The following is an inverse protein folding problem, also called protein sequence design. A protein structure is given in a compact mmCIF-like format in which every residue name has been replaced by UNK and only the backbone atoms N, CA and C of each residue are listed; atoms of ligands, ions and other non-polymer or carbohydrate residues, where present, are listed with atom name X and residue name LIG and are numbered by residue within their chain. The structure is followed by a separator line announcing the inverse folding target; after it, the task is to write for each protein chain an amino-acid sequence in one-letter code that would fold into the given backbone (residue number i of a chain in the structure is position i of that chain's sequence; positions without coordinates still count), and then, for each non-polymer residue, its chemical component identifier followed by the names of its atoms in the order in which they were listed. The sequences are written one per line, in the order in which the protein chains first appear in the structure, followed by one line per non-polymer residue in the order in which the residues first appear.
data_IF_110561702919
#
_entry.id   IF_110561702919
#
_cell.length_a   1.000
_cell.length_b   1.000
_cell.length_c   1.000
_cell.angle_alpha   90.00
_cell.angle_beta   90.00
_cell.angle_gamma   90.00
#
_symmetry.space_group_name_H-M   'P 1'
#
loop_
_entity.id
_entity.type
_entity.pdbx_description
1 polymer ?
#
# COMPACT_ATOMS: atom_id res chain seq x y z
N UNK A 1 25.39 21.37 -27.62
CA UNK A 1 24.17 20.87 -28.20
C UNK A 1 23.30 22.07 -27.82
N UNK A 2 22.67 22.72 -28.85
CA UNK A 2 21.77 23.63 -28.57
C UNK A 2 20.24 23.07 -28.09
N UNK A 3 19.77 23.33 -27.42
CA UNK A 3 18.06 22.84 -26.77
C UNK A 3 17.45 23.58 -27.86
N UNK A 4 16.73 23.31 -29.18
CA UNK A 4 15.77 24.24 -30.01
C UNK A 4 14.90 24.92 -29.08
N UNK A 5 14.56 25.85 -29.12
CA UNK A 5 13.62 26.80 -28.54
C UNK A 5 12.39 26.92 -28.84
N UNK A 6 12.29 26.80 -29.59
CA UNK A 6 10.61 26.18 -30.25
C UNK A 6 9.78 25.09 -29.76
N UNK A 7 8.87 25.43 -28.94
CA UNK A 7 7.91 24.20 -28.47
C UNK A 7 7.36 23.52 -29.86
N UNK A 8 6.77 24.21 -30.66
CA UNK A 8 6.40 23.64 -31.95
C UNK A 8 7.13 22.38 -32.69
N UNK A 9 8.39 22.95 -32.85
CA UNK A 9 9.69 22.32 -33.74
C UNK A 9 9.81 21.20 -32.53
N UNK A 10 10.18 21.22 -31.39
CA UNK A 10 10.25 20.31 -30.46
C UNK A 10 9.55 19.27 -30.70
N UNK A 11 7.70 19.60 -30.36
CA UNK A 11 6.41 18.32 -30.13
C UNK A 11 6.89 17.90 -31.87
N UNK A 12 7.25 18.61 -32.84
CA UNK A 12 7.04 17.93 -34.20
C UNK A 12 8.08 17.11 -34.08
N UNK A 13 9.20 17.57 -33.70
CA UNK A 13 10.39 16.22 -34.12
C UNK A 13 10.43 15.18 -32.85
N UNK A 14 9.62 15.23 -31.51
CA UNK A 14 8.93 14.08 -30.67
C UNK A 14 7.96 13.29 -31.66
N UNK A 15 6.84 14.22 -32.33
CA UNK A 15 5.92 13.23 -32.99
C UNK A 15 6.96 12.12 -33.78
N UNK A 16 7.15 12.74 -35.16
CA UNK A 16 8.36 11.97 -36.05
C UNK A 16 9.12 11.25 -35.47
N UNK A 17 9.92 11.11 -34.38
CA UNK A 17 10.47 10.19 -33.10
C UNK A 17 9.57 8.97 -32.81
N UNK A 18 8.33 9.43 -32.23
CA UNK A 18 7.56 8.06 -32.14
C UNK A 18 6.75 8.09 -32.63
N UNK A 19 6.10 8.29 -34.50
CA UNK A 19 6.24 7.91 -35.29
C UNK A 19 6.85 6.50 -36.12
N UNK A 20 8.16 7.18 -36.14
CA UNK A 20 9.15 6.46 -36.71
C UNK A 20 9.33 4.89 -35.86
N UNK A 21 9.52 5.25 -34.27
CA UNK A 21 9.78 3.82 -33.63
C UNK A 21 8.46 2.64 -33.55
N UNK A 22 7.18 3.55 -33.70
CA UNK A 22 5.75 2.92 -33.58
C UNK A 22 5.64 2.29 -35.18
N UNK A 23 5.96 2.89 -36.49
CA UNK A 23 6.27 1.88 -37.25
C UNK A 23 7.01 0.88 -37.13
N UNK A 24 7.79 0.94 -36.97
CA UNK A 24 9.43 -0.07 -36.55
C UNK A 24 8.61 -1.81 -35.92
N UNK A 25 7.85 -0.56 -34.53
CA UNK A 25 7.64 -1.63 -33.66
C UNK A 25 6.37 -2.52 -34.57
N UNK A 26 5.84 -1.99 -35.63
CA UNK A 26 4.40 -2.40 -36.45
C UNK A 26 5.50 -3.38 -37.14
N UNK A 27 6.28 -2.84 -37.71
CA UNK A 27 6.62 -3.71 -39.39
C UNK A 27 7.35 -5.12 -38.07
N UNK A 28 8.17 -4.98 -37.19
CA UNK A 28 8.43 -5.94 -36.54
C UNK A 28 7.33 -6.60 -35.89
N UNK A 29 6.27 -6.86 -35.33
CA UNK A 29 5.20 -7.42 -35.09
C UNK A 29 4.60 -8.08 -36.07
N UNK A 30 4.48 -7.20 -37.73
CA UNK A 30 3.61 -8.02 -38.86
C UNK A 30 4.72 -9.51 -39.03
N UNK A 31 5.89 -9.10 -38.60
CA UNK A 31 6.97 -10.11 -38.86
C UNK A 31 7.76 -11.07 -37.75
N UNK A 32 6.62 -11.31 -36.62
CA UNK A 32 6.52 -12.03 -35.46
C UNK A 32 8.44 -12.08 -35.06
N UNK A 33 8.83 -10.66 -35.38
CA UNK A 33 10.25 -10.72 -34.86
C UNK A 33 10.96 -9.55 -33.41
N UNK A 34 9.88 -9.44 -32.55
CA UNK A 34 10.02 -9.10 -31.53
C UNK A 34 10.01 -10.25 -30.37
N UNK A 35 10.93 -10.55 -29.50
CA UNK A 35 11.24 -11.98 -28.85
C UNK A 35 10.03 -11.82 -27.82
N UNK A 36 9.31 -10.81 -27.09
CA UNK A 36 8.45 -10.86 -26.11
C UNK A 36 7.46 -9.92 -25.88
N UNK A 37 6.88 -10.10 -27.82
CA UNK A 37 5.56 -8.98 -27.64
C UNK A 37 5.15 -9.65 -28.97
N UNK A 38 3.88 -10.86 -29.02
CA UNK A 38 3.11 -11.29 -30.27
C UNK A 38 1.62 -10.13 -30.06
N UNK A 39 1.04 -10.49 -31.61
CA UNK A 39 -0.15 -9.77 -31.89
C UNK A 39 -0.92 -11.24 -32.15
N UNK A 40 -1.98 -11.27 -31.01
CA UNK A 40 -2.75 -12.65 -30.96
C UNK A 40 -4.26 -12.15 -31.19
N UNK A 41 -5.08 -12.19 -32.21
CA UNK A 41 -6.59 -11.79 -32.49
C UNK A 41 -6.75 -10.31 -32.00
N UNK A 42 -5.93 -9.42 -32.69
CA UNK A 42 -6.10 -7.76 -32.51
C UNK A 42 -5.72 -7.40 -30.80
N UNK A 43 -5.28 -8.46 -30.00
CA UNK A 43 -4.11 -8.20 -28.44
C UNK A 43 -3.01 -8.21 -28.87
N UNK A 44 -2.01 -7.36 -28.09
CA UNK A 44 -0.91 -7.40 -28.32
C UNK A 44 -0.29 -8.33 -26.87
N UNK A 45 -0.14 -9.11 -26.89
CA UNK A 45 0.34 -10.06 -25.85
C UNK A 45 1.68 -9.80 -25.47
N UNK A 46 2.66 -9.25 -24.18
CA UNK A 46 3.72 -9.33 -23.54
C UNK A 46 3.94 -10.71 -23.31
N UNK A 47 4.96 -11.27 -23.26
CA UNK A 47 5.34 -12.14 -22.39
C UNK A 47 6.47 -11.79 -20.98
N UNK A 48 5.82 -12.37 -20.03
CA UNK A 48 5.97 -12.02 -18.58
C UNK A 48 7.50 -12.08 -18.84
N UNK A 49 7.89 -11.06 -18.34
CA UNK A 49 9.65 -11.09 -17.98
C UNK A 49 10.18 -12.48 -17.24
N UNK A 50 10.79 -13.20 -17.38
CA UNK A 50 10.94 -14.23 -16.41
C UNK A 50 11.76 -13.76 -15.69
N UNK A 51 11.39 -14.03 -14.23
CA UNK A 51 11.71 -13.79 -13.25
C UNK A 51 13.55 -14.57 -12.92
N UNK A 52 14.32 -13.39 -13.23
CA UNK A 52 15.31 -13.61 -13.05
C UNK A 52 16.29 -13.97 -11.99
N UNK A 53 15.51 -14.86 -11.01
CA UNK A 53 16.21 -15.12 -10.26
C UNK A 53 17.16 -16.50 -9.81
N UNK A 54 18.24 -16.01 -9.35
CA UNK A 54 19.35 -17.19 -9.41
C UNK A 54 18.51 -18.59 -8.97
N UNK A 55 19.25 -19.91 -9.60
CA UNK A 55 17.88 -20.80 -8.99
C UNK A 55 18.64 -21.23 -7.55
N UNK A 56 20.04 -20.56 -6.99
CA UNK A 56 20.58 -20.58 -5.53
C UNK A 56 20.24 -19.84 -4.86
N UNK A 57 19.52 -18.84 -5.39
CA UNK A 57 18.56 -17.58 -4.01
C UNK A 57 17.55 -18.54 -4.27
N UNK A 58 16.62 -19.45 -5.23
CA UNK A 58 15.23 -19.69 -4.38
C UNK A 58 15.77 -21.01 -3.68
N UNK A 59 16.78 -21.89 -3.89
CA UNK A 59 17.21 -22.63 -2.55
C UNK A 59 17.71 -22.38 -1.73
N UNK A 60 18.39 -21.27 -1.43
CA UNK A 60 18.54 -20.21 -0.65
C UNK A 60 17.63 -19.67 0.29
N UNK A 61 16.42 -19.31 -0.09
CA UNK A 61 15.35 -19.10 0.29
C UNK A 61 14.35 -20.29 0.89
N UNK A 62 14.13 -21.17 -0.16
CA UNK A 62 13.82 -22.54 0.73
C UNK A 62 14.07 -22.87 1.85
N UNK A 63 15.29 -22.95 2.32
CA UNK A 63 16.18 -23.25 2.99
C UNK A 63 16.19 -21.96 4.13
N UNK A 64 16.14 -21.11 4.17
CA UNK A 64 15.38 -19.72 4.92
C UNK A 64 14.08 -19.97 5.58
N UNK A 65 13.29 -20.48 4.68
CA UNK A 65 12.19 -20.63 5.34
C UNK A 65 11.50 -22.15 6.28
N UNK A 66 12.51 -23.05 5.74
CA UNK A 66 12.62 -24.44 6.65
C UNK A 66 12.57 -23.87 7.89
N UNK A 67 13.82 -22.97 8.12
CA UNK A 67 14.16 -22.23 8.94
C UNK A 67 13.27 -22.22 10.85
N UNK A 68 12.07 -21.18 9.72
CA UNK A 68 10.82 -20.58 10.34
C UNK A 68 10.66 -21.39 11.02
N UNK A 69 9.79 -21.53 12.68
CA UNK A 69 8.69 -22.04 13.34
C UNK A 69 7.64 -21.84 12.85
N UNK A 70 6.69 -22.57 13.31
CA UNK A 70 5.13 -22.85 12.90
C UNK A 70 5.19 -22.38 14.41
N UNK A 71 4.68 -21.35 14.40
CA UNK A 71 4.20 -19.87 15.75
C UNK A 71 2.18 -19.64 15.42
N UNK A 72 1.60 -19.61 16.14
CA UNK A 72 0.31 -19.36 16.34
C UNK A 72 0.06 -18.20 16.43
N UNK A 73 -0.42 -17.67 15.45
CA UNK A 73 -0.54 -16.01 14.81
C UNK A 73 -0.90 -15.21 16.46
N UNK A 74 -1.88 -15.63 17.23
CA UNK A 74 -2.42 -15.41 18.44
C UNK A 74 -0.33 -15.02 19.52
N UNK A 75 0.43 -16.25 19.39
CA UNK A 75 1.25 -15.96 20.18
C UNK A 75 2.60 -14.75 19.54
N UNK A 76 2.73 -14.65 18.17
CA UNK A 76 3.44 -14.00 17.64
C UNK A 76 3.16 -12.45 17.85
N UNK A 77 1.40 -12.17 17.60
CA UNK A 77 0.69 -10.93 18.14
C UNK A 77 1.27 -10.30 19.38
N UNK A 78 1.46 -11.44 20.29
CA UNK A 78 1.51 -10.96 21.81
C UNK A 78 3.14 -10.53 21.62
N UNK A 79 3.99 -11.84 20.97
CA UNK A 79 5.57 -11.04 21.27
C UNK A 79 5.81 -9.57 20.02
N UNK A 80 4.77 -9.52 19.32
CA UNK A 80 4.91 -7.96 18.46
C UNK A 80 4.79 -6.93 19.03
N UNK A 81 3.70 -7.32 19.74
CA UNK A 81 3.36 -5.97 20.83
C UNK A 81 4.51 -5.81 22.42
N UNK A 82 4.94 -7.10 22.23
CA UNK A 82 6.38 -6.89 23.76
C UNK A 82 7.03 -6.49 22.51
N UNK A 83 7.36 -6.37 21.88
CA UNK A 83 9.02 -5.44 20.55
C UNK A 83 8.44 -4.27 20.53
N UNK A 84 6.97 -3.74 19.68
CA UNK A 84 6.58 -2.79 19.94
C UNK A 84 6.29 -1.90 20.85
N UNK A 85 5.56 -2.08 21.69
CA UNK A 85 4.14 -1.65 22.47
C UNK A 85 3.36 -1.35 22.04
N UNK A 86 2.74 -1.53 20.76
CA UNK A 86 1.64 -1.31 20.33
C UNK A 86 -0.04 -1.28 20.97
N UNK A 87 -0.09 -2.40 21.45
CA UNK A 87 -1.52 -2.21 22.45
C UNK A 87 -1.50 -0.90 23.47
N UNK A 88 -0.20 -0.29 23.78
CA UNK A 88 -0.63 0.91 24.44
C UNK A 88 -1.02 1.96 23.95
N UNK A 89 -0.94 1.94 22.52
CA UNK A 89 -2.51 3.10 22.01
C UNK A 89 -3.63 2.94 21.84
N UNK A 90 -4.16 1.39 22.31
CA UNK A 90 -5.51 1.22 22.22
C UNK A 90 -5.97 1.70 23.63
N UNK A 91 -6.33 3.02 23.91
CA UNK A 91 -6.86 3.91 24.81
C UNK A 91 -8.65 3.94 24.84
N UNK A 92 -9.06 4.10 25.94
CA UNK A 92 -10.41 3.74 26.09
C UNK A 92 -10.78 5.46 25.64
N UNK A 93 -12.06 5.34 25.11
CA UNK A 93 -12.28 6.79 24.04
C UNK A 93 -12.34 7.95 25.28
N UNK A 94 -12.84 7.87 26.42
CA UNK A 94 -13.22 8.63 27.14
C UNK A 94 -12.32 9.34 28.28
N UNK A 95 -11.37 8.08 28.54
CA UNK A 95 -10.69 8.07 30.32
C UNK A 95 -9.38 8.13 29.62
N UNK A 96 -9.03 7.65 28.69
CA UNK A 96 -7.53 7.38 27.58
C UNK A 96 -6.62 6.47 28.57
N UNK A 97 -7.74 5.74 29.68
CA UNK A 97 -6.90 4.41 30.11
C UNK A 97 -6.71 3.25 29.16
N UNK A 98 -5.58 2.18 28.84
CA UNK A 98 -5.11 0.95 28.65
C UNK A 98 -6.49 0.07 28.56
N UNK A 99 -6.25 -0.79 27.60
CA UNK A 99 -6.98 -2.05 27.69
C UNK A 99 -6.28 -3.04 29.22
N UNK A 100 -7.43 -3.17 30.23
CA UNK A 100 -7.31 -4.00 31.35
C UNK A 100 -6.38 -5.36 30.75
N UNK A 101 -7.35 -6.07 29.83
CA UNK A 101 -6.89 -7.41 29.29
C UNK A 101 -6.11 -7.36 27.50
N UNK A 102 -4.91 -7.16 27.51
CA UNK A 102 -4.66 -7.25 26.08
C UNK A 102 -4.77 -8.17 25.40
N UNK A 103 -5.06 -9.79 25.92
CA UNK A 103 -5.64 -10.91 25.37
C UNK A 103 -6.93 -10.65 24.55
N UNK A 104 -7.87 -10.21 25.51
CA UNK A 104 -8.91 -9.33 24.67
C UNK A 104 -8.95 -8.40 23.59
N UNK A 105 -8.01 -7.52 23.63
CA UNK A 105 -7.67 -6.69 22.19
C UNK A 105 -6.88 -7.61 21.22
N UNK A 106 -6.40 -8.57 21.54
CA UNK A 106 -5.93 -9.43 20.32
C UNK A 106 -6.93 -9.84 19.68
N UNK A 107 -7.95 -10.43 20.51
CA UNK A 107 -9.16 -11.69 19.98
C UNK A 107 -9.93 -10.31 18.94
N UNK A 108 -9.91 -8.75 19.10
CA UNK A 108 -10.74 -8.47 18.48
C UNK A 108 -10.09 -7.97 17.21
N UNK A 109 -9.00 -7.31 17.43
CA UNK A 109 -7.74 -7.17 16.28
C UNK A 109 -8.04 -8.70 14.90
N UNK A 110 -7.73 -9.54 15.53
CA UNK A 110 -7.60 -10.89 15.17
C UNK A 110 -9.30 -10.98 14.67
N UNK A 111 -10.35 -10.60 15.12
CA UNK A 111 -11.75 -11.25 13.83
C UNK A 111 -12.03 -10.02 13.31
N UNK A 112 -11.17 -8.87 13.62
CA UNK A 112 -11.46 -7.59 12.32
C UNK A 112 -10.68 -8.55 11.10
N UNK A 113 -9.18 -8.36 11.26
CA UNK A 113 -8.23 -8.58 10.33
C UNK A 113 -9.02 -10.08 9.59
N UNK A 114 -9.57 -10.61 10.04
CA UNK A 114 -9.48 -12.20 9.50
C UNK A 114 -10.91 -12.12 8.72
N UNK A 115 -11.45 -11.35 8.87
CA UNK A 115 -12.79 -10.85 8.74
C UNK A 115 -13.68 -11.67 8.97
N UNK A 116 -13.05 -12.02 10.34
CA UNK A 116 -14.12 -13.68 11.04
C UNK A 116 -15.29 -12.72 11.95
N UNK A 117 -15.43 -11.36 12.21
CA UNK A 117 -16.41 -10.98 13.06
C UNK A 117 -16.32 -11.42 14.48
N UNK A 118 -16.89 -10.50 15.11
CA UNK A 118 -16.70 -11.00 16.94
C UNK A 118 -17.66 -11.59 17.06
N UNK A 119 -18.85 -12.41 17.02
CA UNK A 119 -19.95 -12.88 16.94
C UNK A 119 -19.37 -14.39 17.06
N UNK A 120 -18.38 -14.82 15.86
CA UNK A 120 -18.04 -16.24 15.67
C UNK A 120 -16.79 -15.97 16.32
N UNK A 121 -15.84 -15.22 16.30
CA UNK A 121 -14.56 -15.12 17.33
C UNK A 121 -14.96 -15.51 18.51
N UNK A 122 -15.80 -15.16 19.30
CA UNK A 122 -16.56 -15.14 20.79
C UNK A 122 -16.83 -16.96 20.83
N UNK A 123 -17.46 -17.70 20.35
CA UNK A 123 -17.72 -19.04 20.14
C UNK A 123 -16.24 -19.87 19.67
N UNK A 124 -15.67 -19.15 19.14
CA UNK A 124 -14.47 -19.95 18.74
C UNK A 124 -13.38 -19.97 19.99
N UNK A 125 -13.30 -19.05 21.24
CA UNK A 125 -12.66 -18.29 22.53
C UNK A 125 -13.67 -17.98 23.39
N UNK A 126 -13.69 -19.56 24.07
CA UNK A 126 -15.03 -19.20 25.30
C UNK A 126 -14.57 -18.64 26.08
N UNK A 127 -13.50 -18.03 26.40
CA UNK A 127 -12.86 -17.67 27.11
C UNK A 127 -13.26 -15.95 27.10
N UNK A 128 -13.62 -15.71 26.27
CA UNK A 128 -14.11 -14.14 25.99
C UNK A 128 -15.82 -14.01 25.13
N UNK A 129 -16.46 -13.80 25.84
CA UNK A 129 -18.27 -13.33 25.51
C UNK A 129 -18.36 -12.22 24.07
N UNK A 130 -19.44 -12.02 23.74
CA UNK A 130 -19.26 -11.41 22.30
C UNK A 130 -19.20 -9.78 23.09
N UNK A 131 -20.01 -10.10 24.10
CA UNK A 131 -20.21 -8.66 24.74
C UNK A 131 -19.15 -7.72 25.38
N UNK A 132 -18.35 -8.75 25.36
CA UNK A 132 -17.08 -8.34 26.24
C UNK A 132 -15.66 -7.93 24.57
N UNK A 133 -15.61 -8.24 23.69
CA UNK A 133 -15.35 -8.26 22.74
C UNK A 133 -16.24 -6.84 21.60
N UNK A 134 -17.10 -6.69 21.95
CA UNK A 134 -18.14 -5.74 21.37
C UNK A 134 -17.56 -4.30 22.26
N UNK A 135 -17.54 -4.70 23.30
CA UNK A 135 -17.26 -3.40 24.26
C UNK A 135 -15.40 -3.00 23.76
N UNK A 136 -14.95 -3.68 23.56
CA UNK A 136 -13.59 -3.28 23.34
C UNK A 136 -12.99 -2.56 21.75
N UNK A 137 -13.95 -3.56 21.19
CA UNK A 137 -13.88 -2.50 19.37
C UNK A 137 -14.47 -1.26 19.61
N UNK A 138 -15.71 -0.81 20.44
CA UNK A 138 -16.17 0.11 20.15
C UNK A 138 -15.61 1.66 21.02
N UNK A 139 -15.34 1.14 22.00
CA UNK A 139 -14.99 1.96 22.66
C UNK A 139 -12.64 1.79 22.67
N UNK A 140 -12.54 1.30 22.29
CA UNK A 140 -10.60 1.06 22.06
C UNK A 140 -10.13 0.93 20.52
N UNK A 141 -10.98 0.55 19.68
CA UNK A 141 -10.38 0.31 18.17
C UNK A 141 -10.76 1.41 17.28
N UNK A 142 -9.72 2.27 17.18
CA UNK A 142 -10.41 3.62 16.10
C UNK A 142 -9.41 3.50 15.31
N UNK A 143 -9.84 4.58 14.14
CA UNK A 143 -8.92 4.45 13.04
C UNK A 143 -7.30 5.14 13.47
N UNK A 144 -7.66 6.23 14.84
CA UNK A 144 -6.57 7.03 15.16
C UNK A 144 -5.48 5.98 16.03
N UNK A 145 -6.13 4.85 16.85
CA UNK A 145 -5.79 4.11 17.91
C UNK A 145 -4.92 2.77 16.71
N UNK A 146 -5.42 3.04 15.68
CA UNK A 146 -4.55 1.78 14.65
C UNK A 146 -3.66 2.17 13.74
N UNK A 147 -3.54 3.85 13.72
CA UNK A 147 -2.37 4.10 12.84
C UNK A 147 -1.52 4.99 14.00
N UNK A 148 -1.51 4.90 14.86
CA UNK A 148 -0.51 4.69 16.10
C UNK A 148 -0.14 3.41 16.56
N UNK A 149 -0.46 2.58 16.72
CA UNK A 149 -0.40 0.85 16.73
C UNK A 149 0.27 0.53 15.51
N UNK A 150 0.17 0.83 14.53
CA UNK A 150 0.34 0.64 12.94
C UNK A 150 1.87 1.21 12.88
N UNK A 151 1.99 2.69 13.47
CA UNK A 151 3.24 3.39 13.18
C UNK A 151 4.52 3.11 14.09
N UNK A 152 3.63 1.99 15.55
CA UNK A 152 5.14 1.73 16.19
C UNK A 152 5.65 0.47 15.73
N UNK A 153 4.66 -0.29 14.88
CA UNK A 153 5.30 -1.50 14.55
C UNK A 153 6.40 -1.09 13.17
N UNK A 154 5.64 -0.13 12.56
CA UNK A 154 6.54 0.06 11.44
C UNK A 154 8.13 0.82 12.01
N UNK A 155 7.77 1.84 13.06
CA UNK A 155 8.83 2.33 13.36
C UNK A 155 10.37 1.30 14.06
N UNK A 156 9.53 0.10 14.27
CA UNK A 156 10.47 -0.90 15.09
C UNK A 156 10.81 -1.80 13.91
N UNK A 157 10.58 -2.04 12.60
CA UNK A 157 10.88 -2.63 11.29
C UNK A 157 11.73 -1.48 11.17
N UNK A 158 11.64 -0.35 11.14
CA UNK A 158 12.63 0.70 10.25
C UNK A 158 13.69 0.80 11.04
N UNK A 159 13.67 1.07 12.69
CA UNK A 159 14.99 0.28 13.27
C UNK A 159 15.83 -0.45 13.42
N UNK A 160 15.09 -2.32 12.83
CA UNK A 160 16.04 -3.08 12.63
C UNK A 160 16.76 -3.54 11.36
N UNK A 161 18.13 -3.75 11.84
CA UNK A 161 19.02 -3.91 11.17
C UNK A 161 19.16 -4.49 9.65
N UNK A 162 17.85 -5.75 9.66
CA UNK A 162 17.49 -6.55 8.73
C UNK A 162 17.02 -5.09 7.50
N UNK A 163 15.92 -4.41 8.05
CA UNK A 163 15.44 -3.61 7.38
C UNK A 163 16.31 -2.47 5.98
N UNK A 164 17.29 -2.34 6.28
CA UNK A 164 18.47 -1.73 5.22
C UNK A 164 19.07 -2.26 4.18
N UNK A 165 18.66 -3.84 4.29
CA UNK A 165 18.99 -4.65 2.81
C UNK A 165 17.83 -4.17 1.91
N UNK A 166 16.68 -3.90 2.48
CA UNK A 166 15.36 -3.23 1.14
C UNK A 166 15.33 -2.15 0.55
N UNK A 167 15.62 -0.93 1.56
CA UNK A 167 15.91 0.20 1.32
C UNK A 167 16.48 1.13 2.95
N UNK A 168 16.79 2.28 2.57
CA UNK A 168 17.15 3.37 3.25
C UNK A 168 15.75 3.84 4.16
N UNK A 169 15.00 3.65 4.15
CA UNK A 169 13.54 4.07 4.66
C UNK A 169 12.83 5.85 4.02
N UNK A 170 13.84 6.19 3.12
CA UNK A 170 13.38 7.43 2.21
C UNK A 170 12.60 7.64 1.34
N UNK A 171 12.37 6.72 0.35
CA UNK A 171 11.73 6.05 -0.50
C UNK A 171 10.01 5.11 0.01
N UNK A 172 9.16 5.41 -1.27
CA UNK A 172 7.76 4.68 -0.38
C UNK A 172 6.95 5.21 -2.11
N UNK A 173 6.16 4.03 -2.20
CA UNK A 173 5.29 4.26 -3.36
C UNK A 173 3.59 4.05 -2.60
N UNK A 174 2.89 4.45 -3.32
CA UNK A 174 1.16 3.85 -3.48
C UNK A 174 0.96 3.56 -4.19
N UNK A 175 -0.37 2.22 -4.19
CA UNK A 175 -1.40 1.62 -4.84
C UNK A 175 -2.41 1.53 -4.30
N UNK A 176 -3.81 1.50 -5.12
CA UNK A 176 -4.93 1.72 -5.01
C UNK A 176 -5.63 0.23 -5.87
N UNK A 177 -5.19 -0.88 -4.66
CA UNK A 177 -6.43 -2.06 -4.87
C UNK A 177 -7.71 -1.94 -4.83
N UNK A 178 -8.85 -1.77 -5.46
CA UNK A 178 -10.41 -2.64 -5.88
C UNK A 178 -10.76 -3.63 -5.06
N UNK A 179 -11.87 -3.61 -4.27
CA UNK A 179 -12.02 -4.64 -3.56
C UNK A 179 -13.70 -4.82 -3.75
N UNK A 180 -14.07 -5.75 -4.62
CA UNK A 180 -15.44 -5.93 -4.88
C UNK A 180 -16.99 -5.52 -3.55
N UNK A 181 -17.31 -5.01 -3.73
CA UNK A 181 -18.60 -5.11 -2.43
C UNK A 181 -19.48 -5.77 -2.45
N UNK A 182 -19.67 -6.84 -2.08
CA UNK A 182 -21.47 -7.81 -2.18
C UNK A 182 -22.55 -6.92 -0.94
N UNK A 183 -23.85 -7.71 -1.08
CA UNK A 183 -24.54 -7.31 -0.04
C UNK A 183 -25.42 -5.90 0.27
N UNK A 184 -25.62 -5.99 1.65
CA UNK A 184 -25.71 -4.36 1.66
C UNK A 184 -25.16 -3.64 1.88
N UNK A 185 -24.18 -3.79 1.58
CA UNK A 185 -22.73 -2.60 1.74
C UNK A 185 -22.60 -2.27 -0.05
N UNK A 186 -22.87 -3.45 -0.78
CA UNK A 186 -23.59 -2.97 -2.82
C UNK A 186 -24.05 -1.49 -2.80
N UNK A 187 -25.10 -1.22 -2.16
CA UNK A 187 -25.83 0.30 -1.91
C UNK A 187 -25.07 1.61 -1.74
N UNK A 188 -23.94 1.26 -0.64
CA UNK A 188 -22.61 2.50 -0.77
C UNK A 188 -21.85 2.12 -1.51
N UNK A 189 -21.40 1.11 -2.71
CA UNK A 189 -20.06 1.06 -3.39
C UNK A 189 -20.64 1.70 -4.82
N UNK A 190 -19.39 2.33 -5.00
CA UNK A 190 -20.00 3.22 -6.62
C UNK A 190 -19.54 2.50 -7.10
N UNK A 191 -20.00 2.26 -8.37
CA UNK A 191 -19.54 1.68 -9.62
C UNK A 191 -18.25 2.81 -10.78
N UNK A 192 -17.06 1.45 -10.56
CA UNK A 192 -15.87 2.57 -11.05
C UNK A 192 -15.82 1.93 -12.67
N UNK A 193 -16.14 2.28 -13.76
CA UNK A 193 -15.99 1.76 -14.82
C UNK A 193 -14.94 1.09 -15.31
N UNK A 194 -13.85 1.89 -14.97
CA UNK A 194 -12.31 1.26 -14.89
C UNK A 194 -11.92 -0.14 -14.50
N UNK A 195 -12.96 -0.17 -13.42
CA UNK A 195 -12.47 -1.89 -12.82
C UNK A 195 -13.91 -2.69 -12.79
N UNK A 196 -14.63 -2.13 -13.38
CA UNK A 196 -15.79 -3.04 -14.02
C UNK A 196 -17.13 -2.87 -13.37
N UNK A 197 -18.65 -3.25 -13.63
CA UNK A 197 -19.66 -2.56 -13.24
C UNK A 197 -20.00 -2.83 -12.14
N UNK A 198 -19.35 -3.88 -10.97
CA UNK A 198 -19.50 -4.16 -9.82
C UNK A 198 -19.29 -3.07 -8.93
N UNK A 199 -19.71 -2.21 -7.71
CA UNK A 199 -20.05 -1.50 -6.96
C UNK A 199 -18.87 -2.07 -5.98
N UNK A 200 -17.70 -1.55 -5.91
CA UNK A 200 -16.70 -1.47 -5.21
C UNK A 200 -15.59 -0.34 -4.11
N UNK A 201 -14.89 -0.66 -3.36
CA UNK A 201 -14.18 0.60 -2.29
C UNK A 201 -12.74 -0.19 -2.92
N UNK A 202 -12.16 0.88 -2.97
CA UNK A 202 -10.32 1.33 -3.40
C UNK A 202 -9.72 1.10 -1.79
N UNK A 203 -8.80 -0.18 -1.32
CA UNK A 203 -7.77 0.52 -0.76
C UNK A 203 -6.72 0.86 -1.11
N UNK A 204 -6.40 2.07 -0.82
CA UNK A 204 -5.11 3.20 -1.00
C UNK A 204 -3.73 2.69 -0.02
N UNK A 205 -2.83 2.27 -0.35
CA UNK A 205 -1.89 2.04 0.57
C UNK A 205 -0.26 2.14 0.24
N UNK A 206 -0.21 3.00 1.42
CA UNK A 206 1.26 3.36 0.57
C UNK A 206 2.30 2.18 1.63
N UNK A 207 3.38 1.95 1.16
CA UNK A 207 5.07 0.85 1.07
C UNK A 207 6.05 1.76 1.15
N UNK A 208 6.84 2.09 1.96
CA UNK A 208 8.11 2.31 2.08
C UNK A 208 8.96 1.26 1.49
N UNK A 209 9.83 1.50 1.04
CA UNK A 209 11.03 0.64 0.31
C UNK A 209 11.88 -0.18 1.46
N UNK A 210 11.08 -0.22 2.45
CA UNK A 210 11.62 -1.06 3.48
C UNK A 210 10.61 -2.48 3.61
N UNK A 211 9.60 -2.69 2.47
CA UNK A 211 8.58 -3.30 2.43
C UNK A 211 7.43 -2.92 3.63
N UNK A 212 7.36 -2.29 4.62
CA UNK A 212 6.79 -1.77 5.17
C UNK A 212 5.18 -0.82 5.32
N UNK A 213 3.94 -1.28 5.33
CA UNK A 213 2.94 -0.73 5.16
C UNK A 213 2.60 0.06 6.11
N UNK A 214 2.87 1.83 5.77
CA UNK A 214 2.43 2.58 6.72
C UNK A 214 1.58 3.28 6.76
N UNK A 215 0.67 3.59 6.06
CA UNK A 215 -0.48 4.20 6.07
C UNK A 215 -1.43 3.27 4.89
N UNK A 216 -2.90 3.38 5.27
CA UNK A 216 -4.02 2.46 4.17
C UNK A 216 -5.18 3.09 4.55
N UNK A 217 -5.74 3.78 3.29
CA UNK A 217 -7.15 4.52 3.86
C UNK A 217 -7.98 3.74 2.77
N UNK A 218 -9.40 3.79 2.81
CA UNK A 218 -10.61 3.08 1.93
C UNK A 218 -11.24 4.55 1.69
N UNK A 219 -10.90 4.38 0.34
CA UNK A 219 -11.61 5.38 -0.75
C UNK A 219 -12.57 4.92 -1.45
N UNK A 220 -13.68 5.58 -2.02
CA UNK A 220 -14.83 5.20 -3.05
C UNK A 220 -14.05 5.08 -4.17
N UNK A 221 -14.50 3.65 -5.01
CA UNK A 221 -13.90 3.58 -6.21
C UNK A 221 -13.94 4.33 -7.36
N UNK A 222 -14.63 5.48 -7.28
CA UNK A 222 -14.76 6.27 -7.99
C UNK A 222 -13.80 7.83 -7.55
N UNK A 223 -13.24 7.73 -6.15
CA UNK A 223 -12.59 9.11 -5.59
C UNK A 223 -11.13 8.95 -6.68
N UNK A 224 -10.70 10.54 -6.58
CA UNK A 224 -9.37 10.67 -6.61
C UNK A 224 -8.92 9.86 -5.88
N UNK A 225 -7.36 9.91 -6.25
CA UNK A 225 -5.95 9.21 -5.30
C UNK A 225 -5.25 10.44 -4.67
N UNK A 226 -5.42 11.39 -5.76
CA UNK A 226 -4.48 12.31 -5.43
C UNK A 226 -4.48 13.06 -4.03
N UNK A 227 -6.06 13.36 -3.34
CA UNK A 227 -5.84 13.98 -1.72
C UNK A 227 -5.28 12.98 -0.72
N UNK A 228 -5.53 11.40 -1.37
CA UNK A 228 -5.58 10.32 0.19
C UNK A 228 -3.69 10.68 -0.23
N UNK A 229 -3.32 10.55 -1.36
CA UNK A 229 -1.77 10.44 -1.56
C UNK A 229 -1.03 11.43 -0.85
N UNK A 230 -1.27 12.52 -0.38
CA UNK A 230 -1.44 13.82 0.20
C UNK A 230 -1.43 13.43 1.60
N UNK A 231 -2.56 12.97 2.26
CA UNK A 231 -2.62 12.23 3.64
C UNK A 231 -2.08 11.54 4.04
N UNK A 232 -1.73 10.13 2.92
CA UNK A 232 -0.83 9.18 3.73
C UNK A 232 0.93 9.82 4.00
N UNK A 233 1.11 10.91 3.17
CA UNK A 233 2.37 11.31 3.17
C UNK A 233 2.34 12.10 4.48
N UNK A 234 1.17 12.88 5.18
CA UNK A 234 1.61 13.82 5.94
C UNK A 234 0.67 12.99 7.87
N UNK A 235 0.41 12.40 7.15
CA UNK A 235 -0.76 11.92 8.72
C UNK A 235 0.06 10.03 8.74
N UNK A 236 1.01 9.86 8.60
CA UNK A 236 1.14 8.47 9.11
C UNK A 236 1.72 8.17 10.27
N UNK A 237 2.09 9.03 11.28
CA UNK A 237 2.86 8.92 12.43
C UNK A 237 3.76 8.17 12.90
N UNK A 238 4.49 7.76 11.85
CA UNK A 238 5.82 6.81 11.93
C UNK A 238 7.05 8.15 11.72
N UNK A 239 8.17 7.26 12.15
CA UNK A 239 9.43 8.04 12.05
C UNK A 239 10.35 8.32 10.89
N UNK A 240 9.36 7.73 10.03
CA UNK A 240 10.14 7.57 8.68
C UNK A 240 10.33 9.07 7.84
N UNK A 241 11.01 9.24 7.31
CA UNK A 241 11.07 10.66 6.84
C UNK A 241 11.46 10.17 4.89
N UNK A 242 10.07 10.43 5.01
CA UNK A 242 9.57 9.98 2.83
C UNK A 242 10.26 11.34 2.37
N UNK A 243 11.72 11.14 1.67
CA UNK A 243 12.24 12.55 0.79
C UNK A 243 11.08 12.13 -0.91
N UNK A 244 10.84 10.88 -1.17
CA UNK A 244 10.67 10.61 -2.85
C UNK A 244 9.37 9.78 -2.25
N UNK A 245 8.50 9.76 -3.21
CA UNK A 245 7.27 8.99 -3.42
C UNK A 245 6.73 8.73 -4.50
N UNK A 246 6.44 7.43 -5.09
CA UNK A 246 6.00 6.54 -6.27
C UNK A 246 4.65 6.59 -6.06
N UNK A 247 3.68 6.82 -7.10
CA UNK A 247 2.36 6.55 -7.50
C UNK A 247 2.14 6.23 -9.12
N UNK A 248 0.98 5.55 -8.99
CA UNK A 248 0.53 5.57 -10.93
C UNK A 248 -0.04 6.64 -11.36
N UNK A 249 -0.78 6.92 -12.69
CA UNK A 249 -1.50 8.12 -12.77
C UNK A 249 -2.46 8.02 -12.67
N UNK A 250 -3.42 7.37 -12.25
CA UNK A 250 -4.63 7.30 -11.01
C UNK A 250 -4.44 8.64 -10.03
N UNK A 251 -3.43 8.63 -9.35
CA UNK A 251 -3.15 9.48 -8.31
C UNK A 251 -2.58 10.77 -8.79
N UNK A 252 -2.19 11.26 -9.97
CA UNK A 252 -1.72 12.19 -10.73
C UNK A 252 -2.75 12.96 -11.61
N UNK A 253 -3.63 12.27 -12.26
CA UNK A 253 -4.45 12.89 -12.99
C UNK A 253 -5.92 13.38 -12.77
N UNK A 254 -5.96 14.75 -12.07
CA UNK A 254 -7.47 15.13 -12.50
C UNK A 254 -6.76 16.74 -13.30
N UNK A 255 -6.55 16.95 -14.14
CA UNK A 255 -6.43 18.85 -15.13
C UNK A 255 -6.59 19.38 -14.72
N UNK A 256 -6.32 20.68 -14.23
CA UNK A 256 -6.76 22.28 -14.11
C UNK A 256 -5.90 22.55 -12.94
N UNK A 257 -4.91 22.27 -12.35
CA UNK A 257 -4.12 23.30 -11.28
C UNK A 257 -2.28 22.62 -11.76
N UNK A 258 -1.91 21.90 -12.36
CA UNK A 258 -0.37 21.35 -12.15
C UNK A 258 -0.75 20.34 -13.39
N UNK A 259 0.30 21.40 -14.64
CA UNK A 259 1.11 20.63 -15.53
C UNK A 259 2.53 20.39 -15.24
N UNK A 260 2.35 18.85 -14.81
CA UNK A 260 4.36 18.33 -15.24
C UNK A 260 3.63 16.82 -15.77
N UNK A 261 4.64 16.48 -16.44
CA UNK A 261 4.55 15.02 -16.89
C UNK A 261 5.21 13.96 -15.13
N UNK A 262 4.87 13.03 -14.92
CA UNK A 262 5.48 12.18 -14.27
C UNK A 262 6.41 12.69 -12.77
N UNK A 263 5.42 13.05 -11.82
CA UNK A 263 5.48 14.12 -11.51
C UNK A 263 7.19 13.66 -9.56
N UNK A 264 8.15 13.52 -10.24
CA UNK A 264 9.57 13.74 -9.20
C UNK A 264 8.79 14.50 -7.63
N UNK A 265 7.88 14.48 -6.59
CA UNK A 265 8.32 15.56 -5.91
C UNK A 265 8.74 15.36 -4.55
N UNK A 266 9.97 16.02 -4.99
CA UNK A 266 10.99 16.26 -4.05
C UNK A 266 10.87 16.98 -2.52
N UNK A 267 10.16 16.81 -1.17
CA UNK A 267 9.84 16.94 -0.02
C UNK A 267 11.12 18.01 0.48
N UNK A 268 11.42 18.94 -0.07
CA UNK A 268 12.63 19.76 0.96
C UNK A 268 11.50 21.01 1.64
N UNK A 269 11.56 20.06 3.19
CA UNK A 269 10.94 21.37 3.79
C UNK A 269 12.42 21.88 5.17
N UNK A 270 12.73 23.29 5.08
CA UNK A 270 14.11 23.41 5.55
C UNK A 270 13.26 23.92 6.54
N UNK A 271 13.01 23.18 7.81
CA UNK A 271 13.28 23.87 8.97
C UNK A 271 14.17 24.07 10.23
N UNK A 272 14.90 25.42 10.03
CA UNK A 272 15.93 25.79 10.78
C UNK A 272 15.50 26.41 11.83
N UNK A 273 15.84 25.91 13.29
CA UNK A 273 15.27 26.60 14.26
C UNK A 273 16.71 27.73 14.61
N UNK A 274 16.15 29.25 14.46
CA UNK A 274 17.30 29.97 14.83
C UNK A 274 16.59 31.02 15.41
N UNK A 275 16.67 30.74 17.13
CA UNK A 275 16.69 32.15 17.89
C UNK A 275 15.54 31.18 19.22
#
# INVERSE_FOLDING_TARGET
MAIETTCTTYLDGRRDKVDHEMRKVASLLENDRLSDVRLRNGRLMMTPLPTTVPPEAEELGRRAYEMLRWVRITNLLIEVDELTGMARHFTHLQTGEPVNDPCALYTVLLAEATNLGLAKMARACPEYTYRQLAWIADWYVRDETCRQALASVINAQHRHTFAAYWGDGTTSSSDAQQFPVGGRSAAIGRVNAHYGPDPGVKLYTHLSDQYGPYHSTTISATASEAPYLVDGLLYHETDLEIAEHYSDTGGVHRPNIWHLPTARLPLRTAYSRSG
#
